data_IF_055709317851
#
_entry.id   IF_055709317851
#
_cell.length_a   1.000
_cell.length_b   1.000
_cell.length_c   1.000
_cell.angle_alpha   90.00
_cell.angle_beta   90.00
_cell.angle_gamma   90.00
#
_symmetry.space_group_name_H-M   'P 1'
#
loop_
_entity.id
_entity.type
_entity.pdbx_description
1 polymer ?
#
# COMPACT_ATOMS: atom_id res chain seq x y z
N UNK A 1 -18.35 8.81 22.43
CA UNK A 1 -18.85 8.02 21.47
C UNK A 1 -17.17 7.05 21.35
N UNK A 2 -17.18 5.73 20.64
CA UNK A 2 -16.44 4.91 20.63
C UNK A 2 -15.69 5.38 19.50
N UNK A 3 -13.92 5.39 19.96
CA UNK A 3 -12.79 5.22 18.51
C UNK A 3 -13.05 4.59 17.13
N UNK A 4 -12.91 5.84 16.39
CA UNK A 4 -13.32 5.18 14.96
C UNK A 4 -11.67 3.98 14.62
N UNK A 5 -11.57 3.35 13.47
CA UNK A 5 -10.46 2.60 13.51
C UNK A 5 -10.46 2.74 11.64
N UNK A 6 -9.01 2.51 11.86
CA UNK A 6 -8.21 2.75 10.42
C UNK A 6 -7.92 0.94 10.21
N UNK A 7 -8.30 0.26 9.04
CA UNK A 7 -7.64 -1.03 8.55
C UNK A 7 -7.13 -0.45 7.48
N UNK A 8 -5.90 -0.69 7.51
CA UNK A 8 -4.58 -0.98 6.60
C UNK A 8 -4.31 -2.09 6.18
N UNK A 9 -4.54 -2.61 4.56
CA UNK A 9 -4.39 -3.71 4.00
C UNK A 9 -3.74 -3.52 2.94
N UNK A 10 -2.23 -3.95 3.09
CA UNK A 10 -1.46 -4.11 1.81
C UNK A 10 -2.28 -5.32 1.46
N UNK A 11 -2.22 -5.59 -0.56
CA UNK A 11 -2.72 -6.27 -1.56
C UNK A 11 -1.45 -7.61 -0.90
N UNK A 12 -2.14 -8.83 -1.34
CA UNK A 12 -1.53 -10.30 -1.25
C UNK A 12 -0.38 -9.95 -1.98
N UNK A 13 0.20 -11.40 -2.34
CA UNK A 13 1.48 -11.24 -3.35
C UNK A 13 1.02 -10.95 -4.87
N UNK A 14 1.42 -9.99 -5.54
CA UNK A 14 1.05 -10.25 -7.16
C UNK A 14 1.99 -11.34 -7.84
N UNK A 15 1.77 -11.00 -9.38
CA UNK A 15 2.64 -12.01 -10.46
C UNK A 15 3.93 -11.63 -10.16
N UNK A 16 4.13 -9.88 -10.10
CA UNK A 16 5.74 -9.15 -9.95
C UNK A 16 6.14 -9.25 -9.06
N UNK A 17 5.32 -9.93 -7.61
CA UNK A 17 6.09 -9.52 -6.58
C UNK A 17 6.20 -11.26 -6.18
N UNK A 18 5.74 -12.14 -6.98
CA UNK A 18 6.68 -13.38 -7.24
C UNK A 18 8.42 -13.24 -7.76
N UNK A 19 7.63 -12.81 -9.20
CA UNK A 19 9.07 -12.34 -10.16
C UNK A 19 10.14 -11.64 -9.49
N UNK A 20 9.75 -11.23 -8.09
CA UNK A 20 10.94 -10.27 -7.84
C UNK A 20 11.03 -9.19 -8.94
N UNK A 21 9.43 -8.66 -9.75
CA UNK A 21 9.94 -7.37 -10.05
C UNK A 21 9.88 -5.92 -9.43
N UNK A 22 9.95 -5.14 -10.04
CA UNK A 22 9.85 -3.60 -9.24
C UNK A 22 8.26 -3.34 -10.54
N UNK A 23 6.80 -3.01 -9.36
CA UNK A 23 5.72 -3.29 -10.02
C UNK A 23 5.59 -1.92 -10.53
N UNK A 24 4.97 -0.97 -9.44
CA UNK A 24 4.96 0.34 -9.87
C UNK A 24 2.96 0.67 -10.02
N UNK A 25 3.45 1.12 -10.91
CA UNK A 25 1.80 1.54 -11.79
C UNK A 25 1.13 0.87 -12.11
N UNK A 26 2.04 -0.62 -13.19
CA UNK A 26 1.96 -1.10 -13.86
C UNK A 26 0.81 -2.03 -13.31
N UNK A 27 -0.46 -2.33 -14.05
CA UNK A 27 -1.47 -3.23 -13.45
C UNK A 27 -1.57 -4.63 -13.54
N UNK A 28 -0.49 -4.94 -12.48
CA UNK A 28 -0.30 -6.72 -12.79
C UNK A 28 -1.18 -7.32 -11.59
N UNK A 29 -2.03 -8.40 -12.07
CA UNK A 29 -2.72 -9.75 -11.35
C UNK A 29 -1.90 -10.09 -9.86
N UNK A 30 -3.32 -10.52 -9.13
CA UNK A 30 -3.01 -11.69 -7.80
C UNK A 30 -2.30 -13.03 -8.13
N UNK A 31 -1.17 -13.13 -7.70
CA UNK A 31 -1.15 -15.17 -7.25
C UNK A 31 -2.59 -15.84 -6.76
N UNK A 32 -2.56 -16.89 -6.87
CA UNK A 32 -3.22 -17.69 -6.57
C UNK A 32 -3.21 -17.53 -4.55
N UNK A 33 -1.76 -17.08 -4.26
CA UNK A 33 -1.38 -17.01 -3.17
C UNK A 33 -1.64 -15.89 -2.69
N UNK A 34 -1.61 -14.62 -3.22
CA UNK A 34 -2.05 -13.17 -2.96
C UNK A 34 -3.65 -13.35 -2.80
N UNK A 35 -4.32 -14.10 -3.35
CA UNK A 35 -5.80 -14.19 -3.05
C UNK A 35 -6.29 -14.88 -1.80
N UNK A 36 -5.50 -16.15 -1.58
CA UNK A 36 -5.18 -16.72 -0.25
C UNK A 36 -4.91 -15.51 0.94
N UNK A 37 -4.25 -14.84 1.07
CA UNK A 37 -3.68 -13.51 1.87
C UNK A 37 -4.79 -12.61 1.44
N UNK A 38 -5.31 -12.20 0.96
CA UNK A 38 -6.37 -11.29 0.65
C UNK A 38 -7.75 -12.08 1.48
N UNK A 39 -8.08 -13.19 1.41
CA UNK A 39 -8.71 -13.91 2.25
C UNK A 39 -8.96 -14.39 3.46
N UNK A 40 -7.83 -14.48 4.06
CA UNK A 40 -7.16 -14.89 5.18
C UNK A 40 -7.43 -13.50 5.75
N UNK A 41 -7.09 -12.31 5.51
CA UNK A 41 -7.27 -10.87 6.00
C UNK A 41 -8.73 -10.74 6.24
N UNK A 42 -9.77 -11.08 5.74
CA UNK A 42 -11.06 -10.90 5.65
C UNK A 42 -11.96 -11.55 6.94
N UNK A 43 -10.69 -12.60 6.82
CA UNK A 43 -11.25 -13.98 8.05
C UNK A 43 -10.95 -13.30 9.31
N UNK A 44 -9.76 -12.59 8.93
CA UNK A 44 -9.40 -12.06 10.36
C UNK A 44 -10.05 -10.83 11.20
N UNK A 45 -10.33 -9.90 10.00
CA UNK A 45 -11.54 -8.97 10.64
C UNK A 45 -12.71 -9.40 10.77
N UNK A 46 -12.90 -10.38 10.64
CA UNK A 46 -14.29 -11.28 10.96
C UNK A 46 -13.89 -11.98 12.58
N UNK A 47 -12.94 -12.49 12.43
CA UNK A 47 -12.77 -13.42 13.79
C UNK A 47 -12.42 -12.59 14.84
N UNK A 48 -12.02 -10.97 14.38
CA UNK A 48 -11.52 -10.39 15.76
C UNK A 48 -13.14 -9.17 15.28
N UNK A 49 -14.09 -9.07 14.83
CA UNK A 49 -15.04 -8.23 15.02
C UNK A 49 -14.69 -7.04 14.56
N UNK A 50 -13.71 -6.78 14.14
CA UNK A 50 -13.54 -5.54 13.27
C UNK A 50 -13.99 -5.23 11.59
N UNK A 51 -15.12 -5.01 11.78
CA UNK A 51 -16.07 -5.07 10.28
C UNK A 51 -16.23 -3.89 9.69
N UNK A 52 -15.47 -3.63 8.50
CA UNK A 52 -15.15 -1.67 8.11
C UNK A 52 -16.85 -1.58 7.52
N UNK A 53 -16.93 -0.31 7.48
CA UNK A 53 -18.17 0.27 7.12
C UNK A 53 -18.07 0.81 6.17
N UNK A 54 -16.51 1.32 5.25
CA UNK A 54 -16.30 1.72 4.12
C UNK A 54 -15.21 0.93 3.94
N UNK A 55 -15.03 0.85 2.65
CA UNK A 55 -13.53 0.33 1.67
C UNK A 55 -13.22 1.78 0.66
N UNK A 56 -11.53 2.37 1.26
CA UNK A 56 -10.97 2.77 0.20
C UNK A 56 -9.69 1.99 -0.56
N UNK A 57 -9.59 1.94 -2.07
CA UNK A 57 -8.65 1.30 -2.86
C UNK A 57 -8.16 2.43 -3.87
N UNK A 58 -6.96 1.79 -3.92
CA UNK A 58 -5.68 2.61 -5.25
C UNK A 58 -6.77 1.87 -6.98
N UNK A 59 -6.78 2.60 -7.56
CA UNK A 59 -6.58 1.85 -9.21
C UNK A 59 -6.55 0.68 -9.55
N UNK A 60 -5.72 0.10 -9.11
CA UNK A 60 -4.68 -1.04 -9.57
C UNK A 60 -5.46 -2.25 -9.28
N UNK A 61 -5.49 -3.26 -10.09
CA UNK A 61 -6.48 -4.61 -9.78
C UNK A 61 -6.11 -5.20 -8.88
N UNK A 62 -4.99 -5.37 -8.19
CA UNK A 62 -4.56 -6.28 -7.11
C UNK A 62 -4.80 -5.77 -5.64
N UNK A 63 -5.11 -4.41 -5.60
CA UNK A 63 -5.24 -3.67 -4.57
C UNK A 63 -6.78 -4.12 -4.26
N UNK A 64 -8.10 -4.14 -5.53
CA UNK A 64 -9.38 -3.73 -5.81
C UNK A 64 -9.57 -5.27 -5.12
N UNK A 65 -9.29 -6.65 -5.37
CA UNK A 65 -9.51 -7.89 -6.28
C UNK A 65 -8.75 -8.18 -4.26
N UNK A 66 -7.96 -7.78 -3.83
CA UNK A 66 -7.61 -7.93 -2.47
C UNK A 66 -8.93 -7.25 -1.40
N UNK A 67 -9.35 -5.84 -1.93
CA UNK A 67 -10.41 -5.48 -0.85
C UNK A 67 -11.65 -6.93 -1.39
N UNK A 68 -12.01 -6.99 -2.38
CA UNK A 68 -13.10 -7.69 -2.51
C UNK A 68 -13.40 -9.21 -2.07
N UNK A 69 -11.90 -10.07 -1.84
CA UNK A 69 -11.75 -11.35 -1.66
C UNK A 69 -11.81 -10.88 0.27
N UNK A 70 -11.26 -9.88 0.60
CA UNK A 70 -11.28 -9.79 1.90
C UNK A 70 -12.70 -9.37 2.36
N UNK A 71 -13.58 -8.20 1.41
CA UNK A 71 -15.45 -8.04 2.21
C UNK A 71 -16.11 -9.54 1.92
N UNK A 72 -15.45 -10.57 0.89
CA UNK A 72 -16.36 -11.61 0.83
C UNK A 72 -15.99 -12.34 2.15
N UNK A 73 -14.98 -12.69 2.44
CA UNK A 73 -14.57 -13.36 3.96
C UNK A 73 -15.20 -12.71 4.98
N UNK A 74 -15.22 -11.41 5.12
CA UNK A 74 -15.82 -10.87 6.47
C UNK A 74 -17.40 -10.47 6.56
N UNK A 75 -18.16 -11.08 4.66
CA UNK A 75 -19.43 -10.73 4.65
C UNK A 75 -20.17 -9.60 4.47
N UNK A 76 -18.95 -8.38 3.90
CA UNK A 76 -19.27 -7.04 3.78
C UNK A 76 -19.60 -6.24 2.37
N UNK A 77 -19.68 -7.33 1.42
CA UNK A 77 -19.91 -7.07 -0.07
C UNK A 77 -20.34 -5.55 -0.15
N UNK A 78 -21.64 -5.26 0.37
CA UNK A 78 -22.71 -4.25 -0.05
C UNK A 78 -22.03 -3.02 0.45
N UNK A 79 -21.29 -2.49 1.48
CA UNK A 79 -20.42 -1.40 1.65
C UNK A 79 -19.77 -1.02 0.54
N UNK A 80 -20.05 0.76 1.21
CA UNK A 80 -19.71 1.13 -0.14
C UNK A 80 -17.57 1.61 -0.57
N UNK A 81 -17.97 1.16 -1.47
CA UNK A 81 -16.40 1.19 -2.04
C UNK A 81 -15.16 2.14 -3.12
N UNK A 82 -14.81 2.72 -2.51
CA UNK A 82 -14.30 4.30 -3.23
C UNK A 82 -12.99 3.82 -3.58
N UNK A 83 -12.57 4.39 -4.66
CA UNK A 83 -11.27 4.67 -5.54
C UNK A 83 -10.61 5.18 -5.82
N UNK A 84 -9.63 5.94 -5.70
CA UNK A 84 -8.65 6.71 -5.99
C UNK A 84 -7.13 6.30 -6.11
N UNK A 85 -6.67 7.83 -7.69
CA UNK A 85 -5.49 7.11 -8.08
C UNK A 85 -4.55 7.93 -6.74
N UNK A 86 -4.78 8.46 -5.71
CA UNK A 86 -3.92 8.88 -4.58
C UNK A 86 -3.79 8.23 -3.77
N UNK A 87 -4.21 6.19 -3.94
CA UNK A 87 -3.81 5.23 -3.18
C UNK A 87 -2.66 4.28 -3.94
N UNK A 88 -2.56 4.71 -5.13
CA UNK A 88 -1.83 4.10 -5.68
C UNK A 88 -0.36 3.51 -5.28
N UNK A 89 0.16 2.50 -5.54
CA UNK A 89 1.47 1.66 -4.97
C UNK A 89 2.76 3.33 -5.95
N UNK A 90 3.85 3.62 -4.93
CA UNK A 90 4.87 4.73 -5.86
C UNK A 90 4.74 3.96 -7.13
N UNK A 91 5.52 4.84 -8.05
CA UNK A 91 5.44 5.21 -9.43
C UNK A 91 7.20 5.09 -9.49
N UNK A 92 7.48 3.99 -10.11
CA UNK A 92 8.67 2.83 -10.19
C UNK A 92 9.41 3.49 -10.97
N UNK A 93 9.37 4.88 -12.15
CA UNK A 93 9.23 4.47 -13.41
C UNK A 93 10.02 4.08 -14.39
N UNK A 94 11.50 4.01 -14.64
CA UNK A 94 12.08 3.94 -15.64
C UNK A 94 12.12 2.06 -14.93
N UNK A 95 12.37 2.01 -13.78
CA UNK A 95 12.24 0.60 -12.67
C UNK A 95 11.19 -0.42 -13.05
N UNK A 96 10.49 0.03 -13.57
CA UNK A 96 8.96 -0.71 -13.68
C UNK A 96 9.42 -1.67 -14.35
N UNK A 97 8.93 -3.13 -14.16
CA UNK A 97 9.46 -4.65 -15.36
C UNK A 97 10.38 -5.22 -14.57
N UNK A 98 11.51 -4.19 -14.52
CA UNK A 98 12.79 -4.84 -14.09
C UNK A 98 12.78 -5.49 -13.11
N UNK A 99 13.59 -6.74 -13.09
CA UNK A 99 14.14 -7.60 -11.81
C UNK A 99 14.79 -6.82 -10.66
N UNK A 100 14.57 -7.05 -9.38
CA UNK A 100 15.33 -6.22 -7.87
C UNK A 100 16.50 -6.87 -7.63
N UNK A 101 16.76 -8.29 -8.17
CA UNK A 101 18.45 -8.51 -8.29
C UNK A 101 18.87 -7.89 -8.80
N UNK A 102 19.08 -8.59 -10.59
CA UNK A 102 19.40 -8.03 -11.50
C UNK A 102 19.74 -6.61 -11.76
N UNK A 103 18.84 -5.44 -11.33
CA UNK A 103 19.25 -4.01 -11.15
C UNK A 103 20.26 -3.95 -10.49
N UNK A 104 19.93 -4.79 -8.93
CA UNK A 104 21.31 -3.99 -7.90
C UNK A 104 22.11 -4.77 -8.11
N UNK A 105 22.35 -6.15 -9.01
CA UNK A 105 23.85 -6.55 -9.64
C UNK A 105 24.26 -5.34 -10.49
N UNK A 106 23.50 -5.21 -10.90
CA UNK A 106 23.79 -3.82 -12.56
C UNK A 106 24.78 -2.76 -11.55
N UNK A 107 23.46 -1.66 -10.71
CA UNK A 107 23.61 -0.59 -10.06
C UNK A 107 24.49 -0.60 -8.87
N UNK A 108 24.81 -1.62 -8.20
CA UNK A 108 25.25 -1.45 -6.54
C UNK A 108 24.25 -1.76 -5.78
N UNK A 109 24.27 -2.40 -4.26
CA UNK A 109 23.51 -2.55 -3.17
C UNK A 109 23.40 -1.32 -3.03
N UNK A 110 24.04 0.13 -3.13
CA UNK A 110 23.70 1.44 -2.15
C UNK A 110 22.73 2.32 -3.07
N UNK A 111 22.54 2.21 -4.38
CA UNK A 111 21.96 2.86 -5.97
C UNK A 111 20.88 2.54 -5.51
N UNK A 112 20.87 0.71 -5.46
CA UNK A 112 19.26 -0.34 -5.77
C UNK A 112 18.42 0.25 -4.16
N UNK A 113 19.07 -0.05 -2.83
CA UNK A 113 18.79 0.71 -1.73
C UNK A 113 18.08 2.04 -1.96
N UNK A 114 19.05 3.14 -2.23
CA UNK A 114 18.34 4.56 -2.61
C UNK A 114 17.01 5.00 -2.91
N UNK A 115 17.31 3.17 -4.62
CA UNK A 115 15.79 3.98 -5.13
C UNK A 115 14.54 3.25 -4.30
N UNK A 116 15.20 2.24 -3.33
CA UNK A 116 13.59 1.16 -2.79
C UNK A 116 13.15 1.84 -1.95
N UNK A 117 14.52 2.78 -0.61
CA UNK A 117 14.04 3.52 1.14
C UNK A 117 14.20 5.07 1.18
N UNK A 118 14.70 5.30 -0.20
CA UNK A 118 15.00 6.87 -0.48
C UNK A 118 13.79 7.25 0.21
N UNK A 119 13.58 8.33 1.15
CA UNK A 119 12.39 9.37 1.04
C UNK A 119 11.96 10.38 0.20
N UNK A 120 13.30 11.00 -0.30
CA UNK A 120 13.23 12.04 -1.01
C UNK A 120 13.88 11.63 -2.92
N UNK A 121 14.52 10.37 -2.82
CA UNK A 121 15.23 10.55 -4.17
C UNK A 121 14.22 9.68 -4.90
N UNK A 122 13.41 9.74 -6.11
CA UNK A 122 12.74 9.11 -7.04
C UNK A 122 13.74 8.48 -7.93
N UNK A 123 13.36 7.08 -8.56
CA UNK A 123 14.02 6.31 -9.25
C UNK A 123 13.96 6.67 -10.23
N UNK A 124 14.93 6.81 -11.79
CA UNK A 124 14.55 7.73 -12.70
C UNK A 124 13.22 7.89 -13.54
N UNK A 125 13.02 8.50 -14.55
CA UNK A 125 11.67 8.67 -14.90
C UNK A 125 11.35 7.82 -15.87
N UNK A 126 10.32 7.51 -16.11
CA UNK A 126 9.97 6.56 -17.43
C UNK A 126 9.07 7.83 -18.65
N UNK A 127 9.91 7.12 -19.80
CA UNK A 127 9.27 8.18 -21.08
C UNK A 127 7.71 7.95 -21.03
N UNK A 128 6.71 8.77 -21.54
CA UNK A 128 5.34 8.30 -21.59
C UNK A 128 5.04 7.13 -22.74
N UNK A 129 5.71 7.11 -23.74
CA UNK A 129 5.65 5.90 -24.98
C UNK A 129 6.63 4.72 -25.20
N UNK A 130 6.94 4.22 -22.99
CA UNK A 130 7.29 2.89 -22.78
C UNK A 130 6.31 2.39 -22.90
N UNK A 131 6.62 0.27 -22.88
CA UNK A 131 6.30 -0.59 -22.31
C UNK A 131 4.94 -0.03 -21.03
N UNK A 132 5.52 0.24 -20.22
CA UNK A 132 5.14 0.03 -18.95
C UNK A 132 4.70 1.62 -18.31
N UNK A 133 4.29 2.56 -19.41
CA UNK A 133 4.13 3.68 -18.95
C UNK A 133 2.42 3.87 -18.68
N UNK A 134 2.08 4.52 -17.58
CA UNK A 134 0.54 4.61 -17.57
C UNK A 134 0.56 6.54 -18.08
N UNK A 135 0.91 6.76 -18.63
CA UNK A 135 0.55 8.24 -19.60
C UNK A 135 -0.85 8.31 -20.48
N UNK A 136 -1.13 7.12 -21.08
CA UNK A 136 -2.24 6.76 -22.18
C UNK A 136 -3.04 6.26 -21.38
N UNK A 137 -3.40 5.43 -20.19
CA UNK A 137 -4.22 4.65 -19.35
C UNK A 137 -5.65 5.87 -18.89
N UNK A 138 -6.49 5.66 -19.64
CA UNK A 138 -8.10 5.81 -19.69
C UNK A 138 -8.55 6.08 -18.26
N UNK A 139 -7.99 5.47 -16.96
CA UNK A 139 -7.76 5.68 -15.61
C UNK A 139 -7.42 6.98 -15.29
N UNK A 140 -6.50 7.50 -15.98
CA UNK A 140 -5.68 8.50 -15.42
C UNK A 140 -5.61 10.04 -16.24
N UNK A 141 -6.95 9.57 -17.17
CA UNK A 141 -7.16 11.09 -18.60
C UNK A 141 -7.86 12.42 -17.66
N UNK A 142 -8.36 12.26 -16.45
CA UNK A 142 -8.53 13.01 -15.81
C UNK A 142 -7.55 13.77 -14.79
N UNK A 143 -6.17 13.29 -15.13
CA UNK A 143 -4.63 14.10 -14.35
C UNK A 143 -3.74 15.17 -15.25
N UNK A 144 -3.97 16.39 -15.06
CA UNK A 144 -2.77 16.92 -15.72
C UNK A 144 -1.54 16.54 -16.60
N UNK A 145 -0.90 15.71 -15.28
CA UNK A 145 0.13 14.78 -15.87
C UNK A 145 -0.20 13.73 -14.84
N UNK A 146 0.07 12.13 -15.85
CA UNK A 146 0.50 11.13 -15.12
C UNK A 146 2.11 11.19 -14.56
N UNK A 147 2.40 11.05 -13.21
CA UNK A 147 3.49 11.04 -12.51
C UNK A 147 4.41 9.81 -13.57
N UNK A 148 5.37 10.59 -13.51
CA UNK A 148 6.85 9.49 -15.23
C UNK A 148 7.79 8.24 -13.53
N UNK A 149 7.86 9.06 -12.35
CA UNK A 149 8.19 8.46 -11.04
C UNK A 149 7.82 9.08 -9.99
N UNK A 150 8.13 8.12 -8.68
CA UNK A 150 8.22 9.02 -7.39
C UNK A 150 9.00 8.28 -6.16
N UNK A 151 8.95 9.13 -5.36
CA UNK A 151 9.70 9.03 -4.36
C UNK A 151 8.66 8.71 -3.17
N UNK A 152 9.14 8.33 -1.91
CA UNK A 152 8.33 8.18 -1.13
C UNK A 152 7.48 9.50 -0.36
N UNK A 153 8.50 10.92 -0.70
CA UNK A 153 7.70 12.11 -0.54
C UNK A 153 6.48 13.10 -1.33
N UNK A 154 6.86 12.37 -2.74
CA UNK A 154 5.75 12.42 -3.66
C UNK A 154 4.68 11.94 -3.32
N UNK A 155 4.74 10.45 -3.08
CA UNK A 155 3.65 9.73 -2.55
C UNK A 155 2.94 10.39 -0.89
N UNK A 156 3.41 10.32 -0.37
CA UNK A 156 3.17 11.89 1.15
C UNK A 156 2.20 12.85 0.23
N UNK A 157 2.76 13.70 -0.48
CA UNK A 157 2.21 14.77 -0.96
C UNK A 157 0.96 14.56 -1.72
N UNK A 158 0.94 13.55 -2.53
CA UNK A 158 -0.60 13.06 -3.12
C UNK A 158 -1.29 12.57 -2.24
N UNK A 159 -1.06 11.93 -1.27
CA UNK A 159 -1.82 10.63 -0.66
C UNK A 159 -2.44 11.44 0.34
N UNK A 160 -1.87 12.09 1.52
CA UNK A 160 -2.00 12.62 3.20
C UNK A 160 -2.93 13.80 3.06
N UNK A 161 -2.96 14.57 1.74
CA UNK A 161 -4.10 15.59 2.15
C UNK A 161 -5.52 15.34 1.56
N UNK A 162 -5.57 13.95 0.66
CA UNK A 162 -7.04 13.17 0.22
C UNK A 162 -6.95 12.42 1.94
N UNK A 163 -6.11 11.62 2.29
CA UNK A 163 -6.82 11.57 3.93
C UNK A 163 -7.28 11.94 4.75
N UNK A 164 -6.76 13.02 4.73
CA UNK A 164 -6.98 14.33 5.80
C UNK A 164 -8.57 14.78 5.39
N UNK A 165 -8.65 14.95 4.03
CA UNK A 165 -10.06 15.45 3.87
C UNK A 165 -10.94 14.68 3.70
N UNK A 166 -10.62 13.51 2.94
CA UNK A 166 -11.91 12.52 2.68
C UNK A 166 -12.00 11.16 3.95
N UNK A 167 -10.87 10.92 3.92
CA UNK A 167 -10.82 9.27 4.86
C UNK A 167 -10.55 9.36 6.46
N UNK A 168 -9.60 10.62 7.20
CA UNK A 168 -9.49 10.89 8.32
C UNK A 168 -10.49 11.22 9.34
N UNK A 169 -12.07 12.58 8.39
CA UNK A 169 -13.17 12.81 8.97
C UNK A 169 -14.33 11.55 9.29
N UNK A 170 -14.11 10.57 8.90
CA UNK A 170 -15.01 9.34 9.24
C UNK A 170 -14.27 8.66 9.56
N UNK A 171 -13.38 8.36 10.16
CA UNK A 171 -12.54 7.56 11.47
C UNK A 171 -12.65 8.69 12.60
N UNK A 172 -12.48 9.53 12.73
CA UNK A 172 -12.73 10.64 13.78
C UNK A 172 -14.93 10.35 14.12
N UNK A 173 -15.42 10.25 13.02
CA UNK A 173 -16.92 9.74 13.40
C UNK A 173 -17.12 8.84 14.88
N UNK A 174 -16.09 8.13 14.58
CA UNK A 174 -16.22 6.62 15.24
C UNK A 174 -16.29 5.16 14.06
N UNK A 175 -15.90 5.54 12.66
CA UNK A 175 -16.52 4.25 11.63
C UNK A 175 -15.37 3.71 11.29
N UNK A 176 -15.11 2.19 11.45
CA UNK A 176 -14.16 1.64 11.01
C UNK A 176 -14.28 1.75 9.31
N UNK A 177 -12.89 2.39 8.63
CA UNK A 177 -12.57 2.23 7.66
C UNK A 177 -11.79 1.52 7.13
N UNK A 178 -11.57 0.60 6.00
CA UNK A 178 -10.53 -0.10 5.35
C UNK A 178 -9.43 0.75 3.82
N UNK A 179 -8.15 0.45 4.16
CA UNK A 179 -7.99 1.17 3.13
C UNK A 179 -7.24 -0.21 2.68
N UNK A 180 -7.57 -0.63 1.65
CA UNK A 180 -6.68 -1.85 0.87
C UNK A 180 -5.87 -1.22 -0.31
N UNK A 181 -4.60 -1.03 -0.14
CA UNK A 181 -3.10 -0.76 -0.83
C UNK A 181 -2.01 -0.93 -0.76
N UNK A 182 -1.14 -0.57 -1.11
CA UNK A 182 0.22 -0.94 -1.47
C UNK A 182 1.13 -0.65 -0.79
N UNK A 183 2.41 -1.31 -0.59
CA UNK A 183 3.66 -1.20 0.26
C UNK A 183 3.69 0.52 0.26
N UNK A 184 4.19 1.21 -0.20
CA UNK A 184 4.76 3.01 -0.18
C UNK A 184 3.85 3.67 0.18
N UNK A 185 1.78 3.40 -0.43
CA UNK A 185 1.12 4.14 0.08
C UNK A 185 1.03 4.07 1.60
N UNK A 186 0.83 2.48 1.87
CA UNK A 186 0.48 2.12 3.33
C UNK A 186 1.79 2.72 4.44
N UNK A 187 3.31 2.94 4.11
CA UNK A 187 4.63 3.26 4.57
C UNK A 187 3.78 5.54 4.62
N UNK A 188 3.64 5.63 3.67
CA UNK A 188 3.70 7.13 3.55
C UNK A 188 2.12 7.27 4.76
N UNK A 189 1.33 6.74 4.64
CA UNK A 189 0.44 6.80 5.36
C UNK A 189 0.74 6.56 7.21
N UNK A 190 1.22 5.76 7.22
CA UNK A 190 1.66 5.16 8.76
C UNK A 190 3.13 6.44 8.95
N UNK A 191 3.95 6.25 8.13
CA UNK A 191 4.86 7.77 8.77
C UNK A 191 3.92 9.30 8.77
N UNK A 192 2.88 9.38 8.35
CA UNK A 192 2.16 10.23 8.93
C UNK A 192 1.47 10.49 10.21
N UNK A 193 0.49 9.12 10.27
CA UNK A 193 -0.22 8.68 11.65
C UNK A 193 0.82 8.75 12.79
N UNK A 194 2.12 8.44 12.94
CA UNK A 194 2.83 8.04 13.99
C UNK A 194 3.96 9.18 14.10
N UNK A 195 3.97 9.83 13.29
CA UNK A 195 5.11 10.81 12.92
C UNK A 195 6.43 10.40 12.84
N UNK A 196 6.59 9.52 12.01
CA UNK A 196 7.96 8.62 11.47
C UNK A 196 8.71 9.75 10.97
N UNK A 197 10.30 9.74 11.35
CA UNK A 197 11.00 10.49 10.83
C UNK A 197 11.30 10.07 9.37
N UNK A 198 12.15 11.20 8.67
CA UNK A 198 12.35 10.53 6.71
C UNK A 198 13.46 9.71 7.16
N UNK A 199 14.70 9.79 8.11
CA UNK A 199 15.17 8.67 8.28
C UNK A 199 14.90 7.51 8.99
N UNK A 200 13.81 7.21 9.72
CA UNK A 200 13.08 6.28 10.00
C UNK A 200 12.95 5.46 9.39
N UNK A 201 11.36 6.08 8.33
CA UNK A 201 10.89 5.38 7.31
C UNK A 201 11.11 4.26 6.65
N UNK A 202 12.60 4.65 6.20
CA UNK A 202 13.58 3.54 5.41
C UNK A 202 13.33 2.05 5.81
N UNK A 203 13.13 2.17 7.59
CA UNK A 203 13.30 0.69 7.77
C UNK A 203 11.83 0.15 8.18
N UNK A 204 11.12 0.83 7.91
CA UNK A 204 9.03 0.09 7.84
C UNK A 204 8.56 -0.34 6.98
N UNK A 205 8.80 -1.81 6.89
CA UNK A 205 7.98 -2.82 6.16
C UNK A 205 6.55 -3.33 6.36
N UNK A 206 5.37 -3.25 5.67
CA UNK A 206 4.01 -3.71 5.91
C UNK A 206 3.93 -4.69 5.19
N UNK A 207 4.02 -6.02 5.96
CA UNK A 207 3.60 -7.10 5.25
C UNK A 207 2.49 -7.74 4.04
N UNK A 208 2.41 -8.07 3.36
CA UNK A 208 1.16 -8.41 1.92
C UNK A 208 0.44 -9.38 2.81
N UNK A 209 -1.02 -8.99 3.00
CA UNK A 209 -2.58 -9.69 3.36
C UNK A 209 -2.95 -9.36 4.63
N UNK A 210 -1.71 -8.91 6.01
CA UNK A 210 -1.90 -8.81 7.41
C UNK A 210 -2.97 -7.36 7.61
N UNK A 211 -3.55 -7.56 8.06
CA UNK A 211 -4.96 -6.43 8.71
C UNK A 211 -3.85 -5.68 9.66
N UNK A 212 -3.49 -3.83 9.46
CA UNK A 212 -3.33 -3.73 10.59
C UNK A 212 -3.71 -2.27 11.00
N UNK A 213 -4.35 -2.53 12.42
CA UNK A 213 -5.65 -1.61 12.95
C UNK A 213 -4.70 -0.28 13.96
N UNK A 214 -5.08 1.13 13.32
CA UNK A 214 -5.22 1.91 13.93
C UNK A 214 -6.44 2.68 14.51
N UNK A 215 -6.22 3.00 15.89
CA UNK A 215 -7.57 3.63 16.50
C UNK A 215 -7.79 5.61 16.26
N UNK A 216 -8.37 5.71 16.28
CA UNK A 216 -8.33 7.02 16.04
C UNK A 216 -9.31 7.89 16.98
N UNK A 217 -8.91 8.81 17.73
CA UNK A 217 -9.92 9.65 18.73
C UNK A 217 -10.70 10.70 18.05
N UNK A 218 -11.76 11.06 18.76
CA UNK A 218 -12.70 11.82 18.00
C UNK A 218 -11.88 13.24 17.41
N UNK A 219 -10.92 13.48 17.86
CA UNK A 219 -9.82 14.91 18.00
C UNK A 219 -8.86 14.11 16.76
N UNK A 220 -9.04 13.25 16.56
CA UNK A 220 -8.02 12.40 15.16
C UNK A 220 -6.67 12.13 15.70
N UNK A 221 -6.43 12.03 17.09
CA UNK A 221 -5.32 11.58 17.79
C UNK A 221 -5.19 10.01 17.61
N UNK A 222 -3.99 9.15 17.31
CA UNK A 222 -4.03 7.83 17.32
C UNK A 222 -3.48 7.54 18.84
N UNK A 223 -4.53 6.20 18.86
CA UNK A 223 -4.39 5.66 20.63
C UNK A 223 -3.96 4.79 21.06
N UNK A 224 -3.73 4.24 19.71
CA UNK A 224 -2.32 2.78 19.18
C UNK A 224 -0.73 3.33 18.59
N UNK A 225 -0.05 3.95 18.84
CA UNK A 225 0.70 4.43 17.92
C UNK A 225 1.68 3.01 17.92
N UNK A 226 1.88 3.16 16.16
CA UNK A 226 2.18 1.58 15.75
C UNK A 226 1.48 0.87 15.09
N UNK A 227 0.28 1.14 15.25
CA UNK A 227 -1.20 0.17 15.11
C UNK A 227 -0.95 -0.99 15.96
N UNK A 228 -1.83 -1.16 15.36
CA UNK A 228 -2.10 -3.16 15.77
C UNK A 228 -2.01 -4.36 14.69
N UNK A 229 -1.10 -5.40 14.68
CA UNK A 229 -1.84 -6.54 13.53
C UNK A 229 -2.28 -7.26 14.11
N UNK A 230 -3.82 -7.86 13.26
CA UNK A 230 -4.77 -8.95 13.60
C UNK A 230 -3.84 -10.60 13.66
N UNK A 231 -2.71 -10.47 12.69
CA UNK A 231 -1.57 -11.70 13.36
C UNK A 231 -0.25 -11.01 13.49
N UNK A 232 0.15 -10.88 14.48
CA UNK A 232 1.75 -10.29 14.90
C UNK A 232 2.40 -11.33 14.80
N UNK A 233 2.44 -12.65 14.88
CA UNK A 233 3.46 -13.48 14.05
C UNK A 233 3.72 -13.39 12.81
N UNK A 234 2.74 -13.75 12.00
CA UNK A 234 2.35 -13.63 10.34
C UNK A 234 2.86 -11.75 10.21
N UNK A 235 2.73 -11.48 10.59
CA UNK A 235 3.03 -9.33 10.26
C UNK A 235 4.72 -9.79 10.44
N UNK A 236 5.01 -10.45 11.56
CA UNK A 236 6.62 -9.81 11.60
C UNK A 236 6.79 -11.12 10.44
N UNK A 237 6.92 -12.32 10.27
CA UNK A 237 7.24 -13.02 9.12
C UNK A 237 7.39 -12.53 7.79
N UNK A 238 5.89 -12.06 7.45
CA UNK A 238 5.76 -11.17 6.39
C UNK A 238 7.00 -9.69 6.30
N UNK A 239 7.05 -9.27 7.10
CA UNK A 239 7.99 -7.94 7.07
C UNK A 239 9.21 -8.54 6.79
N UNK A 240 9.77 -9.06 7.79
CA UNK A 240 11.36 -9.91 6.83
C UNK A 240 10.89 -10.48 6.00
N UNK A 241 10.51 -11.06 5.81
CA UNK A 241 10.14 -11.62 4.01
C UNK A 241 10.13 -9.81 3.18
N UNK A 242 9.44 -9.27 3.11
CA UNK A 242 9.67 -7.27 2.56
C UNK A 242 10.84 -7.50 2.23
N UNK A 243 11.73 -6.86 4.04
CA UNK A 243 12.92 -6.50 3.76
C UNK A 243 13.96 -7.32 3.36
N UNK A 244 13.85 -8.70 3.08
CA UNK A 244 15.10 -9.32 2.45
C UNK A 244 14.55 -9.75 0.89
N UNK A 245 13.50 -9.18 -0.48
CA UNK A 245 13.14 -8.27 -1.03
C UNK A 245 14.78 -8.55 -1.86
N UNK A 246 15.16 -8.58 -3.16
CA UNK A 246 16.25 -7.90 -3.91
C UNK A 246 17.63 -8.71 -2.98
N UNK A 247 17.85 -9.64 -2.44
CA UNK A 247 19.20 -10.11 -1.54
C UNK A 247 19.24 -11.34 -2.30
N UNK A 248 20.79 -11.42 -2.69
CA UNK A 248 21.35 -12.61 -3.06
C UNK A 248 20.94 -13.90 -2.68
N UNK A 249 20.14 -14.67 -3.72
CA UNK A 249 20.01 -16.33 -2.93
C UNK A 249 20.90 -16.81 -3.15
#
# INVERSE_FOLDING_TARGET
>A
MSNGKLILLRHGQSEWNKSNQFTGWVDVDLTEKGEQEAKRGGELLKEQGILPDVVYTSLQRRAIRTANLALNAADRHWIPVIRDWRLNERHYGALQGLNKAETRDKYGEEQFMEWRRSYDTPPPALEDGSEYSQAGDPRYAHLDKVPQTECLKDVVERFVPYFEEEIMPRAKKGETVMLAAHGNSLRALVKHLDNISDADIAGLNIPTGIPLVFEIASDGSVVNPGGTYLDPEAAAAGAAAVAAQGAKK
#
